data_IF_848065355237
#
_entry.id   IF_848065355237
#
_cell.length_a   1.000
_cell.length_b   1.000
_cell.length_c   1.000
_cell.angle_alpha   90.00
_cell.angle_beta   90.00
_cell.angle_gamma   90.00
#
_symmetry.space_group_name_H-M   'P 1'
#
loop_
_entity.id
_entity.type
_entity.pdbx_description
1 polymer ?
#
# COMPACT_ATOMS: atom_id res chain seq x y z
N UNK A 1 -12.93 12.47 -9.95
CA UNK A 1 -14.13 12.64 -8.65
C UNK A 1 -12.61 12.89 -7.60
N UNK A 2 -13.50 13.81 -6.84
CA UNK A 2 -12.32 14.51 -5.31
C UNK A 2 -13.13 13.58 -4.23
N UNK A 3 -12.33 12.55 -3.64
CA UNK A 3 -12.38 12.41 -2.22
C UNK A 3 -12.16 12.87 -1.56
N UNK A 4 -12.93 12.80 -0.41
CA UNK A 4 -12.74 14.39 0.97
C UNK A 4 -11.12 13.88 1.58
N UNK A 5 -10.35 14.92 1.98
CA UNK A 5 -9.18 14.26 2.71
C UNK A 5 -9.68 13.60 3.71
N UNK A 6 -10.25 13.69 4.57
CA UNK A 6 -10.80 13.06 5.87
C UNK A 6 -11.15 11.22 5.82
N UNK A 7 -11.64 11.24 4.00
CA UNK A 7 -12.07 10.30 3.95
C UNK A 7 -10.70 9.13 3.67
N UNK A 8 -9.47 9.95 2.56
CA UNK A 8 -8.61 9.44 2.19
C UNK A 8 -7.27 9.15 3.32
N UNK A 9 -7.48 9.78 4.26
CA UNK A 9 -6.47 9.91 5.03
C UNK A 9 -7.04 8.42 6.38
N UNK A 10 -8.69 8.44 6.50
CA UNK A 10 -8.96 7.83 7.06
C UNK A 10 -8.83 6.00 6.47
N UNK A 11 -9.50 6.16 5.01
CA UNK A 11 -8.57 5.10 4.62
C UNK A 11 -6.93 4.71 4.63
N UNK A 12 -6.20 5.48 4.53
CA UNK A 12 -4.57 5.13 4.44
C UNK A 12 -4.56 4.54 5.83
N UNK A 13 -4.92 5.59 6.83
CA UNK A 13 -5.11 4.47 8.58
C UNK A 13 -5.40 3.47 8.61
N UNK A 14 -6.82 3.34 7.93
CA UNK A 14 -7.12 2.05 8.34
C UNK A 14 -7.04 1.02 7.02
N UNK A 15 -5.71 0.71 6.75
CA UNK A 15 -5.15 0.21 5.58
C UNK A 15 -3.87 -0.17 6.23
N UNK A 16 -2.80 0.85 6.99
CA UNK A 16 -2.14 0.48 7.71
C UNK A 16 -2.33 -0.25 9.46
N UNK A 17 -3.32 0.07 9.64
CA UNK A 17 -3.57 -0.96 10.80
C UNK A 17 -3.85 -2.40 10.69
N UNK A 18 -3.43 -3.22 9.30
CA UNK A 18 -3.68 -4.16 8.60
C UNK A 18 -2.95 -4.82 9.13
N UNK A 19 -2.77 -6.26 9.46
CA UNK A 19 -1.46 -7.06 10.02
C UNK A 19 -1.17 -7.71 9.07
N UNK A 20 0.20 -7.57 8.58
CA UNK A 20 0.70 -7.79 7.03
C UNK A 20 0.54 -6.54 6.01
N UNK A 21 0.44 -5.26 6.41
CA UNK A 21 0.73 -3.99 5.54
C UNK A 21 1.66 -3.41 6.72
N UNK A 22 2.95 -3.29 5.90
CA UNK A 22 4.48 -2.59 6.55
C UNK A 22 3.91 -1.04 6.46
N UNK A 23 3.56 -0.73 5.07
CA UNK A 23 3.42 0.89 4.26
C UNK A 23 2.68 0.98 3.56
N UNK A 24 1.95 2.14 3.31
CA UNK A 24 1.38 2.91 1.62
C UNK A 24 2.46 2.74 0.84
N UNK A 25 2.63 2.36 -0.05
CA UNK A 25 3.46 2.25 -1.47
C UNK A 25 3.58 3.61 -2.43
N UNK A 26 4.41 4.72 -1.94
CA UNK A 26 4.25 6.37 -3.09
C UNK A 26 4.37 5.90 -4.39
N UNK A 27 4.64 4.34 -5.18
CA UNK A 27 5.33 4.56 -6.75
C UNK A 27 6.72 4.66 -6.39
N UNK A 28 7.22 5.04 -7.75
CA UNK A 28 8.81 5.00 -7.50
C UNK A 28 9.23 6.23 -7.65
N UNK A 29 8.50 7.25 -7.71
CA UNK A 29 8.86 8.65 -7.89
C UNK A 29 7.73 9.58 -6.95
N UNK A 30 7.04 9.05 -5.47
CA UNK A 30 5.93 9.36 -5.61
C UNK A 30 4.66 9.74 -6.24
N UNK A 31 4.04 9.12 -7.39
CA UNK A 31 3.42 9.30 -7.96
C UNK A 31 2.15 8.79 -7.57
N UNK A 32 2.32 7.91 -6.96
CA UNK A 32 0.50 7.20 -5.81
C UNK A 32 0.44 7.55 -4.56
N UNK A 33 -0.36 8.79 -5.05
CA UNK A 33 -0.51 9.60 -3.93
C UNK A 33 -1.87 10.10 -4.14
N UNK A 34 -2.97 10.69 -3.54
CA UNK A 34 -4.02 12.05 -3.56
C UNK A 34 -3.17 13.21 -3.09
N UNK A 35 -3.26 14.31 -4.11
CA UNK A 35 -2.83 15.62 -3.95
C UNK A 35 -3.80 16.78 -3.80
N UNK A 36 -3.68 16.61 -1.88
CA UNK A 36 -4.54 18.33 -1.50
C UNK A 36 -3.80 19.18 -1.68
N UNK A 37 -4.85 20.43 -1.28
CA UNK A 37 -3.94 21.63 -1.19
C UNK A 37 -3.18 21.45 0.15
N UNK A 38 -1.97 21.65 0.14
CA UNK A 38 -0.97 21.39 1.41
C UNK A 38 -0.79 19.99 1.82
N UNK A 39 -1.72 19.13 1.51
CA UNK A 39 -1.54 17.72 2.16
C UNK A 39 -1.46 16.68 0.73
N UNK A 40 -0.70 15.50 0.98
CA UNK A 40 -0.95 14.65 0.59
C UNK A 40 -1.29 12.93 1.02
N UNK A 41 -2.31 12.55 0.45
CA UNK A 41 -2.28 11.36 0.98
C UNK A 41 -1.83 9.87 0.12
N UNK A 42 -0.48 9.36 0.50
CA UNK A 42 0.30 8.37 -0.23
C UNK A 42 -0.13 6.85 -0.18
N UNK A 43 -0.15 5.91 -1.64
CA UNK A 43 -0.29 5.36 -1.60
C UNK A 43 -2.25 4.54 -2.33
N UNK A 44 -2.80 5.91 -2.55
CA UNK A 44 -3.85 5.97 -2.95
C UNK A 44 -3.89 6.60 -3.96
N UNK A 45 -4.12 6.15 -5.11
CA UNK A 45 -4.83 6.96 -6.41
C UNK A 45 -6.07 6.65 -7.28
N UNK A 46 -6.53 7.76 -7.53
CA UNK A 46 -7.88 7.56 -8.55
C UNK A 46 -7.84 6.69 -9.77
N UNK A 47 -8.94 5.87 -9.73
CA UNK A 47 -9.13 5.01 -10.91
C UNK A 47 -10.64 5.07 -11.54
N UNK A 48 -10.32 4.62 -12.87
CA UNK A 48 -12.01 4.86 -13.40
C UNK A 48 -11.50 3.36 -14.24
N UNK A 49 -12.75 2.35 -14.32
CA UNK A 49 -12.81 1.31 -14.87
C UNK A 49 -14.39 1.07 -14.95
N UNK A 50 -14.61 0.86 -16.69
CA UNK A 50 -15.84 1.04 -17.55
C UNK A 50 -17.18 1.91 -16.98
N UNK A 51 -16.46 3.07 -16.67
CA UNK A 51 -17.11 4.04 -16.21
C UNK A 51 -17.66 5.21 -14.95
N UNK A 52 -16.88 3.56 -14.02
CA UNK A 52 -17.34 3.77 -12.58
C UNK A 52 -15.90 4.23 -12.18
N UNK A 53 -16.29 5.38 -11.02
CA UNK A 53 -15.09 5.82 -10.64
C UNK A 53 -14.91 4.60 -9.16
N UNK A 54 -13.20 5.09 -9.02
CA UNK A 54 -12.74 4.09 -8.01
C UNK A 54 -11.39 4.65 -7.18
N UNK A 55 -11.22 3.97 -6.67
CA UNK A 55 -9.34 4.03 -6.21
C UNK A 55 -8.64 2.54 -6.43
N UNK A 56 -7.19 3.13 -6.56
CA UNK A 56 -6.49 2.03 -6.83
C UNK A 56 -5.38 1.98 -5.27
N UNK A 57 -5.36 1.38 -4.43
CA UNK A 57 -4.09 1.24 -3.24
C UNK A 57 -3.20 0.20 -3.48
N UNK A 58 -2.15 1.18 -3.04
CA UNK A 58 -0.80 0.45 -3.22
C UNK A 58 -0.02 0.35 -1.88
N UNK A 59 0.39 -0.92 -2.00
CA UNK A 59 0.74 -1.37 -0.36
C UNK A 59 1.93 -2.16 -0.48
N UNK A 60 2.67 -2.23 0.91
CA UNK A 60 4.00 -2.89 0.94
C UNK A 60 3.36 -4.21 1.85
N UNK A 61 3.54 -5.11 1.36
CA UNK A 61 3.30 -5.94 2.26
C UNK A 61 4.50 -7.30 2.88
N UNK A 62 4.22 -7.31 4.46
CA UNK A 62 5.47 -7.63 5.44
C UNK A 62 4.78 -9.42 5.04
N UNK A 63 5.91 -10.54 4.75
CA UNK A 63 5.76 -11.62 4.84
C UNK A 63 6.04 -12.03 6.21
N UNK A 64 6.69 -11.40 6.89
CA UNK A 64 6.65 -12.44 8.45
C UNK A 64 5.69 -12.37 9.64
N UNK A 65 4.50 -11.37 9.05
CA UNK A 65 2.99 -11.24 9.45
C UNK A 65 2.60 -12.73 9.44
N UNK A 66 3.06 -13.68 8.58
CA UNK A 66 2.73 -15.11 8.56
C UNK A 66 1.52 -15.06 7.84
N UNK A 67 1.01 -13.97 7.26
CA UNK A 67 -0.27 -13.79 6.35
C UNK A 67 -0.20 -13.76 4.99
N UNK A 68 -1.23 -14.24 4.56
CA UNK A 68 -1.49 -14.57 3.06
C UNK A 68 -1.45 -13.43 2.40
N UNK A 69 -0.89 -13.02 0.76
CA UNK A 69 -0.74 -12.10 0.57
C UNK A 69 -2.01 -11.81 -0.09
N UNK A 70 -2.69 -12.85 -0.61
CA UNK A 70 -4.30 -12.50 -1.03
C UNK A 70 -5.56 -11.90 0.20
N UNK A 71 -4.95 -12.69 1.09
CA UNK A 71 -5.78 -12.22 2.39
C UNK A 71 -5.45 -10.60 2.47
N UNK A 72 -4.31 -10.71 2.46
CA UNK A 72 -3.79 -8.79 2.85
C UNK A 72 -4.59 -7.97 1.41
N UNK A 73 -4.60 -8.08 1.01
CA UNK A 73 -5.23 -7.50 -0.43
C UNK A 73 -6.27 -7.59 -0.18
N UNK A 74 -7.25 -8.59 -0.12
CA UNK A 74 -8.97 -8.58 0.07
C UNK A 74 -9.12 -7.42 1.54
N UNK A 75 -8.28 -7.61 2.31
CA UNK A 75 -8.37 -7.04 3.77
C UNK A 75 -8.58 -5.58 3.20
N UNK A 76 -7.07 -5.21 2.50
CA UNK A 76 -6.97 -3.56 1.89
C UNK A 76 -8.24 -3.08 1.08
N UNK A 77 -8.79 -3.87 0.30
CA UNK A 77 -9.50 -3.81 -0.49
C UNK A 77 -10.92 -3.12 0.30
N UNK A 78 -11.32 -4.11 1.55
CA UNK A 78 -12.41 -3.88 2.44
C UNK A 78 -12.04 -2.72 2.85
N UNK A 79 -11.28 -2.66 3.56
CA UNK A 79 -11.20 -1.63 4.29
C UNK A 79 -10.92 -0.49 3.55
N UNK A 80 -10.25 -0.09 2.65
CA UNK A 80 -10.58 1.05 1.40
C UNK A 80 -12.16 1.57 1.18
N UNK A 81 -12.99 -0.01 0.67
CA UNK A 81 -14.19 0.12 0.63
C UNK A 81 -14.79 0.79 1.35
N UNK A 82 -14.52 0.45 2.77
CA UNK A 82 -15.72 0.87 3.84
C UNK A 82 -15.45 2.23 4.21
N UNK A 83 -13.85 2.67 5.01
CA UNK A 83 -13.91 3.63 3.83
C UNK A 83 -14.38 5.51 3.65
N UNK A 84 -14.19 4.84 2.34
CA UNK A 84 -14.32 5.64 1.28
C UNK A 84 -15.94 5.43 0.60
N UNK A 85 -16.86 4.47 1.10
CA UNK A 85 -18.16 3.84 0.45
C UNK A 85 -17.90 4.04 -1.15
N UNK A 86 -16.81 3.73 -1.54
CA UNK A 86 -16.59 3.46 -2.63
C UNK A 86 -16.56 1.98 -3.02
N UNK A 87 -17.42 1.59 -4.65
CA UNK A 87 -17.63 0.35 -5.41
C UNK A 87 -16.43 -0.36 -5.86
N UNK A 88 -15.80 0.23 -6.30
CA UNK A 88 -14.51 0.29 -6.94
C UNK A 88 -12.99 0.14 -6.38
N UNK A 89 -12.28 -0.61 -5.87
CA UNK A 89 -11.37 -0.48 -5.33
C UNK A 89 -10.49 -1.79 -6.01
N UNK A 90 -9.25 -1.12 -6.24
CA UNK A 90 -8.13 -1.99 -7.06
C UNK A 90 -7.01 -2.17 -5.80
N UNK A 91 -6.62 -3.44 -5.63
CA UNK A 91 -5.07 -3.20 -4.92
C UNK A 91 -3.70 -3.75 -5.26
N UNK A 92 -2.94 -2.92 -5.27
CA UNK A 92 -1.63 -3.23 -5.82
C UNK A 92 -0.61 -3.72 -4.61
N UNK A 93 0.09 -4.69 -4.86
CA UNK A 93 1.43 -5.10 -4.30
C UNK A 93 2.44 -4.60 -4.42
N UNK A 94 2.65 -3.45 -4.30
CA UNK A 94 4.15 -2.42 -4.84
C UNK A 94 5.15 -3.05 -3.89
N UNK A 95 5.58 -3.27 -3.23
CA UNK A 95 6.90 -3.83 -2.98
C UNK A 95 6.33 -4.85 -1.57
N UNK A 96 7.21 -5.59 -1.44
CA UNK A 96 7.50 -6.91 -0.15
C UNK A 96 8.37 -6.35 0.61
N UNK A 97 8.80 -6.63 2.02
CA UNK A 97 9.34 -6.87 3.53
C UNK A 97 9.49 -8.16 3.68
N UNK A 98 10.50 -8.68 4.29
CA UNK A 98 10.53 -9.41 5.36
C UNK A 98 11.08 -8.37 7.01
N UNK A 99 10.32 -8.08 7.73
CA UNK A 99 10.64 -7.89 8.82
C UNK A 99 11.96 -8.78 9.62
N UNK A 100 11.69 -9.74 9.28
CA UNK A 100 12.68 -10.65 9.89
C UNK A 100 13.86 -10.51 9.28
N UNK A 101 14.26 -10.32 7.80
CA UNK A 101 15.47 -9.95 6.89
C UNK A 101 16.44 -9.08 7.40
N UNK A 102 15.99 -8.01 7.97
CA UNK A 102 16.82 -6.72 8.70
C UNK A 102 17.72 -7.23 9.41
N UNK A 103 18.04 -8.06 10.39
CA UNK A 103 19.29 -8.84 11.19
C UNK A 103 20.04 -8.95 10.57
N UNK A 104 20.76 -9.06 8.53
CA UNK A 104 21.70 -9.77 8.24
C UNK A 104 22.41 -8.48 8.05
N UNK A 105 23.60 -8.06 8.31
CA UNK A 105 24.86 -7.27 8.12
C UNK A 105 25.63 -7.99 6.90
N UNK A 106 26.28 -7.36 6.90
CA UNK A 106 27.34 -7.28 5.14
C UNK A 106 28.55 -8.30 5.42
N UNK A 107 27.84 -9.54 4.74
CA UNK A 107 28.89 -10.72 4.98
C UNK A 107 28.85 -10.86 3.25
N UNK A 108 30.03 -11.03 2.85
CA UNK A 108 30.80 -11.61 2.14
C UNK A 108 30.87 -11.41 0.45
N UNK A 109 32.18 -10.60 0.17
CA UNK A 109 32.89 -10.57 -0.80
C UNK A 109 34.10 -10.59 -0.97
N UNK A 110 35.06 -11.30 0.36
CA UNK A 110 35.87 -11.57 0.41
C UNK A 110 36.65 -13.13 0.04
N UNK A 111 36.54 -13.78 -1.30
CA UNK A 111 36.76 -14.95 -1.80
C UNK A 111 37.10 -14.91 -3.43
N UNK A 112 37.79 -13.65 -3.76
CA UNK A 112 38.46 -13.77 -4.80
C UNK A 112 40.21 -13.35 -4.97
N UNK A 113 40.81 -14.05 -4.24
CA UNK A 113 42.43 -13.83 -4.62
C UNK A 113 42.75 -15.01 -3.84
N UNK A 114 43.91 -15.27 -4.46
CA UNK A 114 45.02 -16.37 -4.42
C UNK A 114 44.48 -17.87 -4.69
#
# INVERSE_FOLDING_TARGET
>A
MMIDIDDATFAQAAVLAIDGVAAMHPGRYGEVALLYPNERVVGLKPLSRDGEEGLEAHVVVDVDAGRNVYDVAEAVRHAVRSATGLNVVDVTIGDVISSSQGASGPDNETKRQL
#
